data_IF_986402401015
#
_entry.id   IF_986402401015
#
_cell.length_a   1.000
_cell.length_b   1.000
_cell.length_c   1.000
_cell.angle_alpha   90.00
_cell.angle_beta   90.00
_cell.angle_gamma   90.00
#
_symmetry.space_group_name_H-M   'P 1'
#
loop_
_entity.id
_entity.type
_entity.pdbx_description
1 polymer ?
#
# COMPACT_ATOMS: atom_id res chain seq x y z
N UNK A 1 9.66 13.58 30.74
CA UNK A 1 9.92 14.84 31.63
C UNK A 1 9.63 15.70 31.04
N UNK A 2 9.50 16.54 31.85
CA UNK A 2 8.90 18.46 31.28
C UNK A 2 9.11 18.49 30.39
N UNK A 3 8.88 19.11 29.25
CA UNK A 3 9.29 19.84 27.99
C UNK A 3 8.93 19.85 26.90
N UNK A 4 9.24 20.53 25.85
CA UNK A 4 8.79 20.85 24.35
C UNK A 4 9.39 19.41 24.01
N UNK A 5 8.33 18.84 23.07
CA UNK A 5 8.90 17.62 22.26
C UNK A 5 8.60 17.71 20.84
N UNK A 6 8.74 17.15 19.10
CA UNK A 6 8.86 17.49 18.85
C UNK A 6 8.54 15.64 17.77
N UNK A 7 7.80 15.32 17.45
CA UNK A 7 7.76 14.03 17.02
C UNK A 7 7.59 14.11 15.06
N UNK A 8 7.70 13.40 14.39
CA UNK A 8 7.68 13.13 12.69
C UNK A 8 7.64 11.65 12.68
N UNK A 9 6.44 12.01 11.73
CA UNK A 9 5.82 10.58 10.95
C UNK A 9 6.30 10.99 9.71
N UNK A 10 6.83 9.68 8.98
CA UNK A 10 6.84 9.53 7.36
C UNK A 10 6.25 8.35 7.24
N UNK A 11 5.15 8.34 5.98
CA UNK A 11 4.43 8.09 4.99
C UNK A 11 5.56 7.60 3.79
N UNK A 12 5.94 6.29 3.81
CA UNK A 12 6.37 5.61 2.60
C UNK A 12 6.09 6.46 1.37
N UNK A 13 7.37 6.28 0.11
CA UNK A 13 6.90 6.50 -1.32
C UNK A 13 5.49 5.56 -1.80
N UNK A 14 4.38 6.14 -2.69
CA UNK A 14 3.65 5.03 -3.13
C UNK A 14 2.19 4.80 -2.35
N UNK A 15 2.91 4.83 -1.24
CA UNK A 15 1.33 4.54 0.45
C UNK A 15 -0.03 4.70 0.13
N UNK A 16 -0.27 5.68 -0.22
CA UNK A 16 -1.73 5.71 -0.26
C UNK A 16 -2.13 6.06 -1.74
N UNK A 17 -3.40 5.39 -2.25
CA UNK A 17 -4.66 5.73 -3.35
C UNK A 17 -4.81 6.91 -3.75
N UNK A 18 -5.34 7.12 -4.96
CA UNK A 18 -5.68 8.27 -5.28
C UNK A 18 -6.93 8.78 -4.61
N UNK A 19 -6.90 9.69 -3.51
CA UNK A 19 -7.91 9.54 -2.76
C UNK A 19 -7.87 11.05 -1.82
N UNK A 20 -8.64 11.39 -1.33
CA UNK A 20 -8.56 12.58 -0.37
C UNK A 20 -8.94 11.98 1.10
N UNK A 21 -7.59 12.02 1.63
CA UNK A 21 -7.41 11.50 2.78
C UNK A 21 -7.36 12.93 4.07
N UNK A 22 -7.60 12.35 5.43
CA UNK A 22 -7.57 13.15 6.51
C UNK A 22 -6.56 12.76 7.73
N UNK A 23 -6.32 13.32 8.31
CA UNK A 23 -5.24 12.95 9.67
C UNK A 23 -6.07 13.11 10.43
N UNK A 24 -6.31 12.19 11.70
CA UNK A 24 -6.36 12.84 13.39
C UNK A 24 -4.84 12.26 13.94
N UNK A 25 -4.89 13.17 15.06
CA UNK A 25 -3.51 12.82 15.79
C UNK A 25 -4.45 12.39 17.58
N UNK A 26 -3.80 11.79 17.88
CA UNK A 26 -4.14 11.05 19.26
C UNK A 26 -2.53 10.63 20.13
N UNK A 27 -2.28 11.50 21.28
CA UNK A 27 -1.75 11.18 22.21
C UNK A 27 -2.50 10.53 23.58
N UNK A 28 -1.24 9.83 24.23
CA UNK A 28 -1.74 8.83 25.19
C UNK A 28 -0.86 7.80 25.72
N UNK A 29 -0.71 7.35 27.01
CA UNK A 29 -0.21 6.67 27.73
C UNK A 29 0.06 5.28 27.03
N UNK A 30 -0.91 4.63 26.52
CA UNK A 30 -1.00 3.43 26.25
C UNK A 30 -2.04 3.10 25.09
N UNK A 31 -2.05 2.41 23.64
CA UNK A 31 -3.44 2.12 23.08
C UNK A 31 -4.52 2.16 23.64
N UNK A 32 -5.52 3.16 23.48
CA UNK A 32 -6.72 3.40 24.16
C UNK A 32 -7.26 3.84 25.27
N UNK A 33 -5.90 4.57 25.64
CA UNK A 33 -5.71 5.49 27.01
C UNK A 33 -5.44 6.85 26.35
N UNK A 34 -6.41 7.46 25.86
CA UNK A 34 -6.21 8.82 24.77
C UNK A 34 -6.19 10.02 26.22
N UNK A 35 -5.25 10.91 26.02
CA UNK A 35 -5.15 12.03 26.93
C UNK A 35 -6.06 12.98 26.10
N UNK A 36 -5.39 13.21 24.41
CA UNK A 36 -5.36 14.52 23.70
C UNK A 36 -6.01 13.48 22.28
N UNK A 37 -7.27 13.90 21.85
CA UNK A 37 -7.76 13.65 20.34
C UNK A 37 -8.03 14.96 19.60
N UNK A 38 -7.53 15.01 18.51
CA UNK A 38 -7.56 15.81 18.08
C UNK A 38 -8.01 15.62 16.18
N UNK A 39 -9.09 15.37 15.70
CA UNK A 39 -9.80 14.97 14.45
C UNK A 39 -9.68 15.98 13.31
N UNK A 40 -9.05 15.35 12.21
CA UNK A 40 -8.58 16.15 10.88
C UNK A 40 -7.94 17.18 10.59
N UNK A 41 -6.88 17.75 11.66
CA UNK A 41 -6.12 18.09 11.53
C UNK A 41 -4.97 18.49 10.50
N UNK A 42 -5.27 17.26 10.01
CA UNK A 42 -4.71 17.73 8.35
C UNK A 42 -5.74 17.10 7.14
N UNK A 43 -5.28 17.27 6.25
CA UNK A 43 -6.35 16.40 4.78
C UNK A 43 -5.42 16.64 3.67
N UNK A 44 -5.08 16.04 3.10
CA UNK A 44 -4.72 15.80 1.27
C UNK A 44 -5.26 14.96 0.42
N UNK A 45 -5.03 15.97 -0.63
CA UNK A 45 -5.06 14.82 -1.85
C UNK A 45 -4.18 14.07 -1.87
N UNK A 46 -3.48 12.96 -2.57
CA UNK A 46 -2.88 11.89 -3.50
C UNK A 46 -3.50 11.99 -4.54
N UNK A 47 -2.43 11.83 -5.55
CA UNK A 47 -3.11 11.63 -7.02
C UNK A 47 -1.45 10.93 -7.43
N UNK A 48 -2.56 9.62 -8.39
CA UNK A 48 -1.89 8.70 -8.43
C UNK A 48 -0.80 9.31 -10.02
N UNK A 49 0.50 8.83 -10.15
CA UNK A 49 1.04 9.32 -11.41
C UNK A 49 0.92 8.56 -12.68
N UNK A 50 0.20 7.43 -12.33
CA UNK A 50 0.52 6.61 -13.47
C UNK A 50 1.46 5.08 -13.48
N UNK A 51 2.46 5.32 -12.68
CA UNK A 51 3.54 4.44 -13.04
C UNK A 51 2.97 3.29 -12.70
N UNK A 52 2.52 2.95 -11.85
CA UNK A 52 1.95 1.61 -11.57
C UNK A 52 0.86 1.09 -12.16
N UNK A 53 -0.14 2.31 -13.33
CA UNK A 53 -1.35 1.43 -13.78
C UNK A 53 -1.31 0.81 -15.14
N UNK A 54 0.06 0.73 -15.80
CA UNK A 54 0.16 -0.03 -16.88
C UNK A 54 -0.97 0.31 -17.95
N UNK A 55 -1.70 -1.06 -17.98
CA UNK A 55 -3.23 -0.86 -19.27
C UNK A 55 -4.24 -0.79 -18.48
N UNK A 56 -4.21 -0.08 -17.41
CA UNK A 56 -5.23 -0.02 -16.42
C UNK A 56 -5.75 1.26 -15.99
N UNK A 57 -7.05 1.49 -16.68
CA UNK A 57 -7.74 2.93 -16.98
C UNK A 57 -8.74 3.15 -15.63
N UNK A 58 -8.84 2.34 -14.72
CA UNK A 58 -9.99 2.07 -14.08
C UNK A 58 -9.56 2.68 -12.57
N UNK A 59 -10.32 2.89 -11.29
CA UNK A 59 -9.68 3.91 -10.34
C UNK A 59 -9.59 2.55 -9.41
N UNK A 60 -8.84 2.33 -8.54
CA UNK A 60 -8.44 1.61 -7.75
C UNK A 60 -9.06 1.22 -6.95
N UNK A 61 -10.15 0.11 -6.89
CA UNK A 61 -11.05 -0.49 -6.24
C UNK A 61 -10.04 -1.43 -5.26
N UNK A 62 -9.97 -0.51 -3.76
CA UNK A 62 -9.76 -1.40 -2.90
C UNK A 62 -8.98 -0.57 -1.60
N UNK A 63 -8.33 -1.34 -0.67
CA UNK A 63 -7.72 -0.80 0.62
C UNK A 63 -7.27 0.63 0.05
N UNK A 64 -7.20 1.66 1.50
CA UNK A 64 -6.75 2.82 1.89
C UNK A 64 -4.96 2.97 1.35
N UNK A 65 -4.73 1.57 1.29
CA UNK A 65 -3.10 1.54 0.87
C UNK A 65 -2.47 0.91 -0.32
N UNK A 66 -1.53 1.23 -1.22
CA UNK A 66 -1.08 0.54 -2.33
C UNK A 66 0.43 0.83 -1.93
N UNK A 67 1.19 -0.30 -1.06
CA UNK A 67 2.52 -0.70 -1.27
C UNK A 67 3.18 -0.64 -2.49
N UNK A 68 4.35 -0.40 -3.42
CA UNK A 68 4.64 -0.91 -4.75
C UNK A 68 5.34 -2.50 -4.66
N UNK A 69 4.64 -3.24 -4.85
CA UNK A 69 5.28 -4.62 -4.76
C UNK A 69 6.16 -4.91 -6.07
N UNK A 70 7.55 -5.14 -5.89
CA UNK A 70 8.30 -5.58 -6.89
C UNK A 70 8.51 -7.07 -7.12
N UNK A 71 7.17 -7.19 -7.99
CA UNK A 71 7.16 -8.65 -8.16
C UNK A 71 8.20 -8.99 -9.68
N UNK A 72 8.78 -10.09 -9.15
CA UNK A 72 9.88 -10.99 -10.33
C UNK A 72 9.35 -12.21 -11.28
N UNK A 73 9.15 -12.34 -12.14
CA UNK A 73 8.42 -13.49 -12.57
C UNK A 73 9.71 -14.19 -13.61
N UNK A 74 9.88 -15.34 -13.83
CA UNK A 74 10.93 -16.08 -13.96
C UNK A 74 10.51 -16.95 -14.96
N UNK A 75 10.35 -18.11 -15.98
CA UNK A 75 9.58 -19.02 -16.71
C UNK A 75 10.30 -20.23 -15.80
N UNK A 76 9.29 -21.30 -15.42
CA UNK A 76 9.41 -22.60 -15.02
C UNK A 76 10.07 -23.49 -15.59
N UNK A 77 10.91 -24.49 -15.36
CA UNK A 77 12.08 -25.09 -16.53
C UNK A 77 10.86 -26.04 -16.44
N UNK A 78 10.59 -26.19 -18.10
CA UNK A 78 9.29 -27.21 -19.13
C UNK A 78 9.90 -28.10 -18.21
N UNK A 79 9.58 -28.88 -17.75
CA UNK A 79 9.53 -30.39 -17.69
C UNK A 79 9.09 -31.28 -19.01
N UNK A 80 9.86 -31.44 -19.89
CA UNK A 80 9.06 -32.62 -20.92
C UNK A 80 8.08 -33.97 -20.26
N UNK A 81 7.14 -33.67 -19.39
CA UNK A 81 6.21 -34.83 -19.31
C UNK A 81 5.22 -35.31 -20.08
N UNK A 82 4.82 -34.38 -21.17
CA UNK A 82 3.99 -34.72 -21.78
C UNK A 82 4.62 -35.26 -23.46
N UNK A 83 6.05 -36.21 -23.11
CA UNK A 83 6.17 -37.04 -24.42
C UNK A 83 6.02 -38.72 -24.33
N UNK A 84 4.68 -39.59 -24.06
CA UNK A 84 4.80 -40.53 -24.43
C UNK A 84 2.91 -40.93 -24.18
N UNK A 85 3.05 -40.71 -25.58
CA UNK A 85 1.09 -41.50 -25.62
C UNK A 85 0.55 -41.60 -27.02
N UNK A 86 1.56 -41.81 -27.75
CA UNK A 86 1.04 -41.78 -29.51
C UNK A 86 1.78 -43.26 -29.80
N UNK A 87 1.48 -44.51 -29.43
CA UNK A 87 1.83 -45.83 -29.94
C UNK A 87 0.12 -46.29 -30.87
N UNK A 88 -0.30 -46.03 -32.36
CA UNK A 88 -0.90 -46.86 -33.09
C UNK A 88 -0.18 -47.66 -33.82
N UNK A 89 -0.47 -48.73 -33.95
CA UNK A 89 -1.11 -49.07 -35.01
C UNK A 89 -2.74 -49.15 -34.89
#
# INVERSE_FOLDING_TARGET
KPGLYQTTCRFPANFFNDRRYFASVSIGLAPGIVELHEESVISFHVHDTGAMRKEYSGSWQGPSIRPRLEWRSAPLPTNDFDSEGSAQP
#
